data_IF_985275334330
#
_entry.id   IF_985275334330
#
_cell.length_a   1.000
_cell.length_b   1.000
_cell.length_c   1.000
_cell.angle_alpha   90.00
_cell.angle_beta   90.00
_cell.angle_gamma   90.00
#
_symmetry.space_group_name_H-M   'P 1'
#
loop_
_entity.id
_entity.type
_entity.pdbx_description
1 polymer ?
#
# COMPACT_ATOMS: atom_id res chain seq x y z
N UNK A 1 -76.96 -39.79 -7.36
CA UNK A 1 -76.78 -38.93 -5.97
C UNK A 1 -75.74 -38.41 -5.66
N UNK A 2 -76.11 -36.95 -4.59
CA UNK A 2 -75.95 -36.04 -3.83
C UNK A 2 -74.78 -34.72 -4.73
N UNK A 3 -74.87 -33.43 -5.03
CA UNK A 3 -74.84 -32.42 -4.47
C UNK A 3 -73.46 -31.84 -4.69
N UNK A 4 -72.91 -31.10 -5.33
CA UNK A 4 -73.30 -29.26 -5.59
C UNK A 4 -72.07 -28.39 -4.97
N UNK A 5 -71.80 -27.60 -5.56
CA UNK A 5 -70.95 -26.52 -5.55
C UNK A 5 -70.93 -26.05 -3.90
N UNK A 6 -69.54 -25.12 -4.14
CA UNK A 6 -69.45 -23.43 -4.18
C UNK A 6 -67.99 -23.11 -3.72
N UNK A 7 -67.60 -22.10 -4.20
CA UNK A 7 -66.25 -21.55 -3.85
C UNK A 7 -65.41 -21.25 -3.17
N UNK A 8 -64.47 -21.16 -3.64
CA UNK A 8 -62.98 -20.43 -2.43
C UNK A 8 -63.10 -18.51 -3.55
N UNK A 9 -62.29 -17.75 -2.23
CA UNK A 9 -62.53 -16.07 -2.24
C UNK A 9 -61.34 -15.49 -2.77
N UNK A 10 -61.46 -14.57 -4.11
CA UNK A 10 -60.45 -13.53 -4.29
C UNK A 10 -59.62 -12.94 -2.97
N UNK A 11 -58.49 -12.76 -2.49
CA UNK A 11 -57.96 -11.97 -1.53
C UNK A 11 -57.23 -11.21 -2.10
N UNK A 12 -57.56 -9.71 -1.64
CA UNK A 12 -56.66 -8.09 -1.63
C UNK A 12 -55.45 -8.33 -1.04
N UNK A 13 -54.30 -8.18 -1.73
CA UNK A 13 -53.22 -7.41 -0.93
C UNK A 13 -52.67 -6.52 -1.83
N UNK A 14 -53.19 -4.75 -1.34
CA UNK A 14 -52.13 -3.98 -1.33
C UNK A 14 -51.10 -3.39 -2.38
N UNK A 15 -51.37 -2.42 -3.00
CA UNK A 15 -50.47 -1.59 -3.76
C UNK A 15 -50.19 -0.57 -2.88
N UNK A 16 -48.79 -0.51 -1.84
CA UNK A 16 -48.24 0.97 -1.11
C UNK A 16 -47.04 1.42 -2.02
N UNK A 17 -47.40 2.56 -2.53
CA UNK A 17 -46.53 3.67 -3.24
C UNK A 17 -44.95 3.84 -2.86
N UNK A 18 -43.97 3.38 -3.54
CA UNK A 18 -43.18 3.77 -3.27
C UNK A 18 -42.94 5.59 -3.91
N UNK A 19 -42.04 6.32 -3.02
CA UNK A 19 -41.62 7.49 -3.19
C UNK A 19 -40.54 7.73 -4.16
N UNK A 20 -41.04 8.99 -5.07
CA UNK A 20 -40.10 9.25 -6.51
C UNK A 20 -38.80 10.09 -6.17
N UNK A 21 -36.95 9.84 -6.05
CA UNK A 21 -36.14 10.88 -6.07
C UNK A 21 -36.26 12.42 -6.23
N UNK A 22 -35.80 13.28 -5.36
CA UNK A 22 -35.96 14.52 -6.05
C UNK A 22 -35.35 14.93 -6.96
N UNK A 23 -35.65 16.05 -7.92
CA UNK A 23 -35.52 16.24 -9.02
C UNK A 23 -33.56 17.47 -8.62
N UNK A 24 -33.04 17.37 -9.79
CA UNK A 24 -31.61 18.10 -9.87
C UNK A 24 -32.28 19.64 -10.48
N UNK A 25 -31.92 20.56 -9.37
CA UNK A 25 -31.75 22.12 -9.59
C UNK A 25 -30.57 22.41 -10.56
N UNK A 26 -30.74 23.29 -11.65
CA UNK A 26 -29.35 23.71 -12.21
C UNK A 26 -28.70 25.03 -10.95
N UNK A 27 -27.34 24.96 -11.05
CA UNK A 27 -26.90 25.85 -10.62
C UNK A 27 -26.57 27.17 -11.24
N UNK A 28 -26.86 28.34 -10.53
CA UNK A 28 -26.80 30.09 -11.23
C UNK A 28 -24.84 30.08 -11.12
N UNK A 29 -24.78 30.82 -11.62
CA UNK A 29 -23.42 31.08 -11.56
C UNK A 29 -22.96 32.34 -10.88
N UNK A 30 -22.31 32.74 -9.89
CA UNK A 30 -22.10 34.21 -9.11
C UNK A 30 -21.75 34.63 -9.86
N UNK A 31 -21.90 36.09 -10.14
CA UNK A 31 -21.31 37.30 -10.68
C UNK A 31 -20.42 38.06 -9.47
N UNK A 32 -19.02 38.87 -10.23
CA UNK A 32 -18.71 39.58 -9.29
C UNK A 32 -19.09 40.83 -8.66
N UNK A 33 -18.04 41.72 -7.55
CA UNK A 33 -18.63 42.86 -7.15
C UNK A 33 -18.32 42.59 -5.51
N UNK A 34 -17.55 43.70 -4.94
CA UNK A 34 -16.86 44.47 -4.75
C UNK A 34 -16.48 44.54 -3.11
N UNK A 35 -15.15 45.38 -2.87
CA UNK A 35 -14.52 45.83 -1.80
C UNK A 35 -15.23 46.87 -0.79
N UNK A 36 -15.37 46.58 0.80
CA UNK A 36 -15.06 47.79 1.62
C UNK A 36 -15.29 47.89 3.19
N UNK A 37 -13.67 47.89 3.83
CA UNK A 37 -13.92 48.02 5.15
C UNK A 37 -13.94 49.38 5.66
N UNK A 38 -13.58 50.21 7.02
CA UNK A 38 -14.16 49.63 8.21
C UNK A 38 -15.25 50.37 8.80
N UNK A 39 -15.72 49.83 10.25
CA UNK A 39 -15.99 50.84 11.45
C UNK A 39 -17.38 50.63 12.09
N UNK A 40 -17.40 49.94 12.74
CA UNK A 40 -17.87 50.88 14.31
C UNK A 40 -17.31 50.18 15.44
N UNK A 41 -16.97 50.63 15.82
CA UNK A 41 -16.64 50.19 17.89
C UNK A 41 -17.34 50.04 18.85
N UNK A 42 -18.17 49.45 19.23
CA UNK A 42 -18.56 49.42 20.94
C UNK A 42 -18.11 49.02 22.36
N UNK A 43 -17.16 49.86 22.91
CA UNK A 43 -16.44 49.61 24.10
C UNK A 43 -17.68 49.42 25.23
N UNK A 44 -17.55 48.66 26.05
CA UNK A 44 -18.13 48.75 27.51
C UNK A 44 -17.03 47.65 28.74
N UNK A 45 -16.48 48.69 29.47
CA UNK A 45 -15.67 48.03 30.11
C UNK A 45 -15.68 47.30 31.90
N UNK A 46 -15.93 47.10 32.49
CA UNK A 46 -16.80 46.40 33.45
C UNK A 46 -15.71 45.30 34.41
N UNK A 47 -14.56 45.75 35.28
CA UNK A 47 -13.58 44.89 36.18
C UNK A 47 -14.23 44.45 37.35
N UNK A 48 -14.08 43.26 37.92
CA UNK A 48 -13.45 43.45 39.14
C UNK A 48 -13.25 41.43 39.69
N UNK A 49 -12.16 41.23 39.62
CA UNK A 49 -10.88 41.28 40.69
C UNK A 49 -11.11 40.61 42.02
N UNK A 50 -10.12 39.72 42.36
CA UNK A 50 -10.09 39.17 43.99
C UNK A 50 -10.53 37.60 43.35
N UNK A 51 -9.74 36.42 43.80
CA UNK A 51 -8.35 36.19 44.91
C UNK A 51 -7.28 35.57 44.81
N UNK A 52 -6.24 35.91 45.57
CA UNK A 52 -4.95 34.83 45.51
C UNK A 52 -5.35 34.10 46.80
N UNK A 53 -4.65 33.27 46.95
CA UNK A 53 -4.51 31.78 47.74
C UNK A 53 -4.37 30.76 47.20
N UNK A 54 -3.48 29.90 46.73
CA UNK A 54 -2.76 28.65 47.89
C UNK A 54 -2.00 27.79 46.99
N UNK A 55 -0.68 28.10 47.06
CA UNK A 55 1.00 27.86 46.59
C UNK A 55 0.71 26.58 48.02
N UNK A 56 1.60 25.15 47.41
CA UNK A 56 1.78 24.08 48.18
C UNK A 56 1.03 23.22 49.02
N UNK A 57 1.16 22.19 48.12
CA UNK A 57 1.50 20.89 48.29
C UNK A 57 1.58 19.82 47.28
N UNK A 58 2.06 19.07 47.34
CA UNK A 58 2.22 17.72 46.22
C UNK A 58 3.53 18.00 45.03
N UNK A 59 4.60 17.90 45.98
CA UNK A 59 5.92 17.06 45.22
C UNK A 59 5.87 15.68 46.82
N UNK A 60 6.78 14.92 45.35
CA UNK A 60 6.89 13.73 45.85
C UNK A 60 5.75 12.66 45.48
N UNK A 61 5.51 11.67 44.64
CA UNK A 61 6.64 10.70 44.35
C UNK A 61 6.34 10.06 43.41
N UNK A 62 7.11 10.21 42.19
CA UNK A 62 8.48 8.49 42.04
C UNK A 62 9.46 9.15 40.75
N UNK A 63 10.73 9.37 41.58
CA UNK A 63 11.52 9.36 40.15
C UNK A 63 12.42 7.79 40.13
N UNK A 64 11.74 7.62 39.15
CA UNK A 64 12.56 5.90 38.94
C UNK A 64 13.61 6.29 37.11
N UNK A 65 14.74 5.91 36.99
CA UNK A 65 15.87 6.29 36.12
C UNK A 65 15.22 5.03 35.14
N UNK A 66 14.62 5.43 33.99
CA UNK A 66 14.52 4.46 32.98
C UNK A 66 15.63 4.27 32.37
N UNK A 67 16.61 3.63 32.79
CA UNK A 67 17.81 2.69 32.17
C UNK A 67 17.54 2.33 30.82
N UNK A 68 17.51 3.15 29.62
CA UNK A 68 17.61 2.79 28.10
C UNK A 68 18.81 1.47 27.94
N UNK A 69 18.49 0.72 28.23
CA UNK A 69 19.18 -0.57 27.87
C UNK A 69 19.49 -0.35 25.79
N UNK A 70 20.44 0.74 25.78
CA UNK A 70 21.13 0.42 24.06
C UNK A 70 21.83 -0.93 23.71
N UNK A 71 21.39 -1.84 23.35
CA UNK A 71 21.29 -3.37 22.60
C UNK A 71 21.92 -3.03 21.46
N UNK A 72 23.57 -2.00 21.28
CA UNK A 72 24.65 -2.30 20.57
C UNK A 72 25.94 -2.85 20.72
N UNK A 73 26.05 -3.60 20.14
CA UNK A 73 26.97 -4.26 19.35
C UNK A 73 26.70 -5.20 18.64
N UNK A 74 27.63 -5.48 17.39
CA UNK A 74 28.97 -6.18 17.36
C UNK A 74 29.38 -5.63 15.82
N UNK A 75 30.39 -4.35 15.17
CA UNK A 75 31.35 -5.29 14.75
C UNK A 75 32.00 -3.83 14.64
N UNK A 76 33.31 -3.80 15.78
CA UNK A 76 34.61 -3.08 15.48
C UNK A 76 35.59 -3.04 16.03
N UNK A 77 37.13 -3.69 15.83
CA UNK A 77 38.24 -3.80 16.36
C UNK A 77 38.86 -5.19 16.19
N UNK A 78 39.70 -5.15 14.91
CA UNK A 78 41.35 -5.87 15.05
C UNK A 78 42.10 -5.50 14.21
N UNK A 79 42.70 -4.20 14.64
CA UNK A 79 43.78 -3.52 13.75
C UNK A 79 44.31 -3.43 14.80
N UNK A 80 46.22 -3.94 15.48
CA UNK A 80 47.17 -3.77 15.76
C UNK A 80 47.61 -4.16 16.36
N UNK A 81 48.51 -5.44 15.45
CA UNK A 81 49.68 -5.83 16.67
C UNK A 81 50.96 -6.39 15.44
N UNK A 82 51.22 -5.14 14.71
CA UNK A 82 52.51 -5.50 13.88
C UNK A 82 54.05 -5.39 15.37
N UNK A 83 54.35 -6.18 15.29
CA UNK A 83 56.32 -6.46 15.83
C UNK A 83 56.79 -7.57 16.21
N UNK A 84 57.83 -8.49 15.99
CA UNK A 84 58.87 -9.32 16.30
C UNK A 84 57.76 -11.08 16.41
N UNK A 85 58.80 -12.15 15.55
CA UNK A 85 60.31 -12.13 15.31
C UNK A 85 60.05 -12.58 13.99
N UNK A 86 61.08 -12.52 13.42
CA UNK A 86 61.74 -13.37 12.24
C UNK A 86 62.52 -13.70 12.21
N UNK A 87 63.60 -14.53 12.64
CA UNK A 87 64.85 -15.55 12.24
C UNK A 87 64.85 -17.03 12.40
N UNK A 88 64.55 -17.44 11.17
CA UNK A 88 65.36 -19.00 11.52
C UNK A 88 65.14 -18.78 9.74
N UNK A 89 66.17 -19.01 9.52
CA UNK A 89 67.21 -19.64 8.02
C UNK A 89 66.76 -20.95 7.65
N UNK A 90 66.77 -21.32 6.14
CA UNK A 90 66.13 -22.70 5.59
C UNK A 90 66.88 -23.69 5.35
N UNK A 91 66.75 -25.32 5.83
CA UNK A 91 67.32 -26.07 4.79
C UNK A 91 67.42 -25.90 3.39
N UNK A 92 67.87 -26.02 2.33
CA UNK A 92 68.09 -27.02 1.80
C UNK A 92 67.84 -28.13 0.98
N UNK A 93 66.95 -27.94 -0.91
CA UNK A 93 66.94 -28.78 -1.55
C UNK A 93 67.15 -30.26 -0.96
N UNK A 94 66.03 -31.46 -1.22
CA UNK A 94 66.26 -32.38 -1.87
C UNK A 94 65.76 -32.58 -2.63
N UNK A 95 66.17 -32.95 -4.20
CA UNK A 95 65.31 -34.05 -4.95
C UNK A 95 65.06 -35.32 -4.88
N UNK A 96 63.85 -36.28 -5.21
CA UNK A 96 63.87 -37.14 -5.32
C UNK A 96 62.31 -37.64 -6.24
N UNK A 97 62.43 -38.53 -7.47
CA UNK A 97 61.57 -38.41 -8.36
C UNK A 97 60.60 -39.19 -8.31
N UNK A 98 59.42 -39.27 -8.69
CA UNK A 98 58.48 -40.18 -9.88
C UNK A 98 57.07 -40.25 -9.00
N UNK A 99 55.82 -39.97 -9.78
CA UNK A 99 54.87 -40.37 -9.39
C UNK A 99 53.56 -39.71 -10.25
N UNK A 100 53.08 -40.02 -11.72
CA UNK A 100 52.11 -39.46 -12.13
C UNK A 100 50.53 -39.25 -10.65
N UNK A 101 50.52 -38.13 -11.35
CA UNK A 101 48.74 -37.54 -10.75
C UNK A 101 48.27 -36.65 -11.66
N UNK A 102 47.03 -36.72 -11.73
CA UNK A 102 46.43 -35.89 -12.55
C UNK A 102 46.16 -34.18 -11.83
N UNK A 103 46.68 -33.31 -12.70
CA UNK A 103 46.19 -32.15 -12.30
C UNK A 103 44.87 -31.25 -11.98
N UNK A 104 44.25 -31.87 -10.18
CA UNK A 104 43.77 -31.23 -9.88
C UNK A 104 43.50 -29.54 -10.71
N UNK A 105 42.60 -28.89 -11.28
CA UNK A 105 42.48 -27.99 -11.98
C UNK A 105 41.42 -27.30 -10.76
N UNK A 106 41.59 -27.14 -9.72
CA UNK A 106 40.52 -26.77 -9.12
C UNK A 106 40.34 -24.91 -9.31
N UNK A 107 38.69 -26.00 -9.94
CA UNK A 107 38.03 -24.48 -10.66
C UNK A 107 37.69 -23.86 -9.34
N UNK A 108 38.17 -22.15 -9.45
CA UNK A 108 37.62 -21.33 -8.60
C UNK A 108 36.18 -21.30 -9.10
N UNK A 109 34.91 -22.08 -8.31
CA UNK A 109 33.68 -22.14 -8.29
C UNK A 109 32.97 -20.15 -7.93
N UNK A 110 32.97 -19.99 -9.23
CA UNK A 110 32.11 -18.14 -9.23
C UNK A 110 30.85 -18.29 -8.08
N UNK A 111 31.33 -17.89 -6.89
CA UNK A 111 30.33 -17.64 -5.73
C UNK A 111 29.03 -16.91 -5.87
N UNK A 112 28.21 -17.68 -6.73
CA UNK A 112 27.11 -16.29 -7.25
C UNK A 112 26.19 -15.74 -5.97
N UNK A 113 26.18 -14.87 -5.59
CA UNK A 113 25.20 -14.30 -4.32
C UNK A 113 23.86 -14.82 -4.47
N UNK A 114 23.23 -14.88 -3.71
CA UNK A 114 22.42 -15.65 -3.61
C UNK A 114 21.37 -15.17 -4.04
N UNK A 115 21.31 -13.81 -3.56
CA UNK A 115 20.08 -12.60 -4.10
C UNK A 115 20.77 -12.61 -6.29
N UNK A 116 21.29 -12.44 -6.52
CA UNK A 116 22.42 -12.51 -8.00
C UNK A 116 21.45 -14.19 -8.84
N UNK A 117 21.38 -14.89 -7.97
CA UNK A 117 21.18 -16.44 -8.51
C UNK A 117 19.57 -16.35 -7.95
N UNK A 118 18.69 -15.93 -7.53
CA UNK A 118 17.40 -15.73 -7.29
C UNK A 118 16.56 -14.64 -8.21
N UNK A 119 17.28 -13.57 -8.76
CA UNK A 119 17.07 -13.29 -9.72
C UNK A 119 17.42 -13.54 -10.95
N UNK A 120 18.41 -14.50 -11.35
CA UNK A 120 18.58 -15.63 -12.57
C UNK A 120 17.56 -16.52 -12.75
N UNK A 121 17.31 -17.07 -11.65
CA UNK A 121 15.84 -17.97 -11.74
C UNK A 121 14.79 -17.25 -11.96
N UNK A 122 14.53 -16.47 -11.36
CA UNK A 122 12.90 -15.46 -12.29
C UNK A 122 12.89 -15.23 -13.04
N UNK A 123 14.51 -14.57 -14.04
CA UNK A 123 14.63 -14.35 -15.37
C UNK A 123 14.01 -15.49 -16.22
N UNK A 124 14.82 -16.60 -16.26
CA UNK A 124 14.47 -17.71 -16.48
C UNK A 124 12.91 -18.67 -16.40
N UNK A 125 12.71 -17.97 -15.40
CA UNK A 125 11.11 -18.92 -15.38
C UNK A 125 10.28 -17.73 -15.99
N UNK A 126 10.75 -16.50 -15.99
CA UNK A 126 9.98 -15.15 -16.85
C UNK A 126 9.88 -15.73 -18.74
N UNK A 127 10.82 -16.25 -18.98
CA UNK A 127 10.89 -16.35 -20.47
C UNK A 127 10.57 -17.74 -20.72
N UNK A 128 10.64 -18.81 -19.72
CA UNK A 128 9.85 -20.14 -19.86
C UNK A 128 8.72 -20.63 -19.58
N UNK A 129 7.84 -19.93 -18.50
CA UNK A 129 6.64 -19.78 -18.05
C UNK A 129 7.28 -21.00 -17.16
N UNK A 130 7.98 -21.60 -16.55
CA UNK A 130 8.38 -22.32 -15.75
C UNK A 130 9.64 -23.42 -16.18
N UNK A 131 9.92 -24.04 -14.63
CA UNK A 131 11.55 -24.55 -14.84
C UNK A 131 11.55 -25.82 -13.74
N UNK A 132 12.26 -26.97 -14.09
CA UNK A 132 12.19 -27.92 -13.27
C UNK A 132 13.37 -27.59 -12.52
N UNK A 133 13.21 -28.10 -11.27
CA UNK A 133 14.66 -27.49 -10.25
C UNK A 133 16.21 -28.56 -11.16
N UNK A 134 16.27 -29.24 -11.39
CA UNK A 134 17.18 -30.39 -12.27
C UNK A 134 17.96 -29.35 -13.55
N UNK A 135 17.08 -28.59 -13.95
CA UNK A 135 17.25 -27.64 -15.30
C UNK A 135 18.17 -26.40 -14.21
N UNK A 136 17.22 -26.11 -13.37
CA UNK A 136 18.05 -24.71 -12.79
C UNK A 136 19.11 -25.10 -12.39
N UNK A 137 19.76 -26.09 -11.38
CA UNK A 137 20.61 -26.71 -10.94
C UNK A 137 21.52 -26.62 -11.90
N UNK A 138 21.35 -27.34 -12.95
CA UNK A 138 22.25 -27.56 -13.92
C UNK A 138 23.28 -26.52 -14.60
N UNK A 139 22.02 -25.31 -14.84
CA UNK A 139 22.38 -24.28 -15.52
C UNK A 139 23.20 -23.12 -15.01
N UNK A 140 22.38 -22.72 -13.23
CA UNK A 140 23.29 -21.91 -12.66
C UNK A 140 24.23 -22.77 -11.54
N UNK A 141 24.76 -24.06 -12.26
CA UNK A 141 25.84 -24.78 -11.47
C UNK A 141 26.20 -24.91 -9.92
N UNK A 142 24.96 -25.31 -9.93
CA UNK A 142 24.27 -25.51 -8.33
C UNK A 142 23.52 -26.58 -7.40
N UNK A 143 24.03 -27.35 -6.81
CA UNK A 143 23.22 -28.33 -6.39
C UNK A 143 21.69 -28.10 -6.16
N UNK A 144 20.83 -29.16 -6.35
CA UNK A 144 19.27 -29.26 -6.46
C UNK A 144 18.93 -28.60 -4.88
N UNK A 145 19.63 -28.85 -3.79
CA UNK A 145 19.23 -28.54 -2.06
C UNK A 145 19.30 -27.02 -2.47
N UNK A 146 20.49 -26.66 -2.82
CA UNK A 146 20.29 -25.19 -3.07
C UNK A 146 19.28 -24.27 -3.97
N UNK A 147 18.62 -24.67 -4.96
CA UNK A 147 17.80 -24.81 -6.04
C UNK A 147 16.28 -24.30 -4.73
N UNK A 148 16.28 -25.67 -4.34
CA UNK A 148 14.97 -25.83 -3.53
C UNK A 148 14.61 -25.11 -2.60
N UNK A 149 15.88 -24.02 -1.95
CA UNK A 149 15.94 -23.50 -1.06
C UNK A 149 15.82 -21.86 -1.35
N UNK A 150 16.37 -22.00 -2.55
CA UNK A 150 15.94 -20.19 -3.23
C UNK A 150 14.91 -20.28 -4.06
N UNK A 151 13.81 -21.75 -4.48
CA UNK A 151 12.27 -21.76 -4.59
C UNK A 151 11.67 -21.50 -3.59
N UNK A 152 12.13 -21.97 -2.05
CA UNK A 152 11.21 -21.53 -1.04
C UNK A 152 10.86 -20.03 -0.72
N UNK A 153 12.43 -19.63 -0.54
CA UNK A 153 12.63 -18.09 -0.17
C UNK A 153 11.53 -17.34 -1.65
N UNK A 154 11.66 -17.58 -2.89
CA UNK A 154 11.02 -17.43 -3.81
C UNK A 154 9.34 -17.40 -3.46
N UNK A 155 9.22 -18.25 -3.30
CA UNK A 155 7.59 -18.73 -2.97
C UNK A 155 7.01 -18.05 -1.87
N UNK A 156 7.98 -18.12 -0.48
CA UNK A 156 7.41 -17.18 0.19
C UNK A 156 7.22 -16.19 0.23
N UNK A 157 8.16 -15.25 -0.92
CA UNK A 157 8.22 -13.99 -1.03
C UNK A 157 6.89 -13.71 -2.18
N UNK A 158 6.23 -14.77 -2.34
CA UNK A 158 5.29 -14.99 -3.51
C UNK A 158 5.61 -14.35 -5.35
N UNK A 159 6.54 -15.29 -5.58
CA UNK A 159 7.49 -14.42 -6.87
C UNK A 159 6.96 -15.95 -7.89
N UNK A 160 6.57 -16.76 -7.05
CA UNK A 160 6.84 -18.46 -7.79
C UNK A 160 5.62 -19.40 -7.17
N UNK A 161 5.46 -20.50 -7.59
CA UNK A 161 4.79 -21.34 -7.04
C UNK A 161 5.69 -22.84 -7.56
N UNK A 162 5.46 -23.20 -6.44
CA UNK A 162 6.42 -24.57 -6.68
C UNK A 162 5.32 -25.90 -7.33
N UNK A 163 5.67 -26.60 -8.06
CA UNK A 163 5.36 -27.26 -8.74
C UNK A 163 5.87 -28.86 -8.45
N UNK A 164 5.42 -30.28 -8.71
CA UNK A 164 5.78 -31.29 -8.41
C UNK A 164 7.29 -31.19 -9.34
N UNK A 165 8.63 -30.83 -8.88
CA UNK A 165 9.83 -31.55 -8.91
C UNK A 165 10.14 -29.66 -10.00
N UNK A 166 9.46 -28.80 -9.62
CA UNK A 166 9.90 -27.56 -10.59
C UNK A 166 9.09 -26.00 -10.08
N UNK A 167 8.76 -25.22 -10.32
CA UNK A 167 8.40 -23.96 -10.06
C UNK A 167 8.13 -23.34 -11.22
N UNK A 168 6.39 -22.82 -11.36
CA UNK A 168 5.72 -22.06 -12.14
C UNK A 168 6.11 -20.60 -11.76
N UNK A 169 6.23 -19.40 -12.80
CA UNK A 169 5.90 -17.97 -12.58
C UNK A 169 4.12 -17.39 -12.22
N UNK A 170 4.58 -16.90 -11.48
CA UNK A 170 3.24 -16.31 -10.82
C UNK A 170 3.20 -14.91 -11.55
N UNK A 171 2.42 -14.98 -12.54
CA UNK A 171 2.00 -13.18 -13.74
C UNK A 171 2.25 -12.73 -12.51
N UNK A 172 2.75 -11.33 -12.58
CA UNK A 172 2.84 -10.12 -12.12
C UNK A 172 2.03 -9.32 -11.40
N UNK A 173 1.23 -9.45 -12.68
CA UNK A 173 -0.90 -8.87 -11.79
C UNK A 173 -1.02 -9.45 -11.02
N UNK A 174 -0.54 -10.99 -10.68
CA UNK A 174 -1.57 -12.20 -9.77
C UNK A 174 -0.60 -12.03 -8.37
N UNK A 175 0.90 -11.62 -8.15
CA UNK A 175 1.34 -11.03 -7.33
C UNK A 175 1.32 -10.08 -6.19
N UNK A 176 1.27 -10.54 -4.79
CA UNK A 176 0.97 -9.30 -3.70
C UNK A 176 2.41 -9.10 -3.67
N UNK A 177 2.95 -7.61 -3.88
CA UNK A 177 4.24 -7.58 -4.09
C UNK A 177 4.31 -6.51 -2.60
N UNK A 178 5.30 -6.68 -1.65
CA UNK A 178 5.77 -6.43 -0.83
C UNK A 178 5.57 -4.71 -0.84
N UNK A 179 4.79 -3.92 -0.11
CA UNK A 179 4.83 -2.45 0.53
C UNK A 179 6.00 -1.96 -0.17
N UNK A 180 7.14 -2.33 0.27
CA UNK A 180 8.66 -1.65 -0.20
C UNK A 180 8.57 -1.83 -1.93
N UNK A 181 8.57 -2.71 -2.15
CA UNK A 181 8.88 -2.97 -3.44
C UNK A 181 7.93 -1.96 -4.28
N UNK A 182 6.26 -2.20 -3.50
CA UNK A 182 5.60 -1.63 -4.92
C UNK A 182 5.61 0.09 -4.50
N UNK A 183 6.34 0.90 -3.31
CA UNK A 183 6.76 1.72 -3.00
C UNK A 183 8.00 2.67 -4.16
N UNK A 184 8.94 1.71 -4.34
CA UNK A 184 9.72 2.23 -5.11
C UNK A 184 9.45 2.14 -6.49
N UNK A 185 8.57 1.50 -7.13
CA UNK A 185 7.93 1.07 -8.22
C UNK A 185 7.31 2.47 -9.14
N UNK A 186 7.71 2.82 -10.14
CA UNK A 186 7.05 4.24 -10.71
C UNK A 186 6.47 5.14 -9.67
N UNK A 187 7.97 5.38 -9.08
CA UNK A 187 7.80 6.49 -7.77
C UNK A 187 7.53 7.68 -8.21
N UNK A 188 8.02 8.43 -9.35
CA UNK A 188 8.26 9.73 -9.79
C UNK A 188 6.38 9.99 -9.95
N UNK A 189 5.97 9.26 -10.87
CA UNK A 189 4.75 9.04 -11.44
C UNK A 189 3.37 8.83 -10.10
N UNK A 190 4.08 8.68 -9.14
CA UNK A 190 3.21 8.69 -7.55
C UNK A 190 3.25 9.60 -7.08
N UNK A 191 4.58 9.84 -6.87
CA UNK A 191 4.47 11.97 -6.39
C UNK A 191 3.91 12.50 -7.37
N UNK A 192 3.90 12.53 -8.73
CA UNK A 192 3.42 13.47 -9.41
C UNK A 192 1.62 13.45 -9.08
N UNK A 193 1.08 12.10 -9.50
CA UNK A 193 -0.43 12.09 -8.84
C UNK A 193 -0.91 12.28 -7.56
N UNK A 194 0.42 12.30 -6.65
CA UNK A 194 -0.05 12.55 -5.18
C UNK A 194 -0.12 14.11 -4.73
N UNK A 195 0.91 14.80 -5.88
CA UNK A 195 0.68 16.02 -6.12
C UNK A 195 -0.59 16.83 -6.38
N UNK A 196 -0.86 16.08 -7.22
CA UNK A 196 -2.56 16.69 -7.92
C UNK A 196 -3.10 16.49 -7.03
N UNK A 197 -3.40 15.14 -6.24
CA UNK A 197 -4.51 14.69 -5.20
C UNK A 197 -4.74 15.67 -4.09
N UNK A 198 -3.49 16.53 -3.98
CA UNK A 198 -3.51 17.24 -2.36
C UNK A 198 -4.49 18.26 -2.49
N UNK A 199 -4.64 18.62 -4.19
CA UNK A 199 -5.46 20.28 -4.45
C UNK A 199 -6.91 19.53 -3.92
N UNK A 200 -7.26 18.61 -3.69
CA UNK A 200 -8.42 17.97 -3.36
C UNK A 200 -9.13 18.29 -2.43
N UNK A 201 -7.63 18.28 -1.11
CA UNK A 201 -7.96 18.11 0.23
C UNK A 201 -8.26 19.73 0.69
N UNK A 202 -9.50 20.00 1.39
CA UNK A 202 -9.63 21.35 2.42
C UNK A 202 -9.61 21.02 3.82
N UNK A 203 -9.23 22.04 4.42
CA UNK A 203 -9.48 22.48 6.05
C UNK A 203 -10.81 22.00 5.83
N UNK A 204 -10.96 20.95 7.26
CA UNK A 204 -12.14 20.84 7.69
C UNK A 204 -12.79 19.04 7.37
N UNK A 205 -11.83 18.42 6.17
CA UNK A 205 -12.84 17.03 5.70
C UNK A 205 -12.13 16.13 6.38
N UNK A 206 -12.94 15.03 6.16
CA UNK A 206 -12.79 13.62 6.58
C UNK A 206 -12.67 12.74 5.43
N UNK A 207 -11.54 12.42 5.64
CA UNK A 207 -10.65 11.55 4.36
C UNK A 207 -10.36 10.53 4.73
N UNK A 208 -10.70 9.77 3.65
CA UNK A 208 -9.52 8.15 3.79
C UNK A 208 -9.00 8.24 2.85
N UNK A 209 -7.85 7.20 3.95
CA UNK A 209 -6.64 6.62 2.52
C UNK A 209 -6.30 5.35 2.30
N UNK A 210 -6.83 4.46 1.41
CA UNK A 210 -6.38 3.47 1.60
C UNK A 210 -4.68 2.80 1.89
N UNK A 211 -4.36 1.41 2.11
CA UNK A 211 -3.06 0.92 1.77
C UNK A 211 -2.39 0.78 0.70
N UNK A 212 -2.39 1.51 0.03
CA UNK A 212 -1.63 1.48 -1.59
C UNK A 212 -0.44 2.41 -1.22
N UNK A 213 0.40 2.56 -2.03
CA UNK A 213 1.94 2.86 -2.25
C UNK A 213 1.42 4.32 -2.91
N UNK A 214 0.54 4.56 -3.71
CA UNK A 214 0.46 5.66 -4.65
C UNK A 214 -0.64 6.74 -3.70
N UNK A 215 -1.26 6.23 -2.74
CA UNK A 215 -1.98 7.07 -1.47
C UNK A 215 -0.95 7.42 -0.67
N UNK A 216 0.04 6.17 -0.42
CA UNK A 216 0.67 6.72 0.59
C UNK A 216 1.84 8.05 -0.12
N UNK A 217 2.22 8.32 -0.91
CA UNK A 217 2.61 10.08 -1.82
C UNK A 217 1.54 10.43 -1.15
N UNK A 218 0.53 10.58 -1.34
CA UNK A 218 -0.33 11.55 -0.80
C UNK A 218 -0.62 11.66 0.54
N UNK A 219 -0.45 10.69 1.25
CA UNK A 219 -0.11 10.97 3.03
C UNK A 219 1.38 11.58 3.25
N UNK A 220 2.08 11.33 2.47
CA UNK A 220 3.40 12.04 2.57
C UNK A 220 3.38 13.83 2.61
N UNK A 221 2.48 14.23 1.19
CA UNK A 221 2.59 15.07 0.79
C UNK A 221 1.25 16.17 1.27
N UNK A 222 0.55 15.64 2.08
CA UNK A 222 -0.36 16.26 2.76
C UNK A 222 -0.13 17.39 3.60
N UNK A 223 -0.82 18.46 3.68
CA UNK A 223 -0.48 19.68 4.46
C UNK A 223 -1.06 19.70 5.82
N UNK A 224 -0.06 19.83 7.27
CA UNK A 224 -0.73 19.92 8.39
C UNK A 224 -1.40 20.78 8.69
N UNK A 225 -2.68 20.98 8.33
CA UNK A 225 -3.97 21.76 7.91
C UNK A 225 -4.63 20.86 9.24
N UNK A 226 -5.93 22.13 9.83
CA UNK A 226 -7.08 21.20 10.12
C UNK A 226 -7.98 20.31 9.39
N UNK A 227 -7.20 18.80 9.40
CA UNK A 227 -8.40 17.68 8.50
C UNK A 227 -8.58 16.63 9.68
N UNK A 228 -9.61 15.45 9.52
CA UNK A 228 -9.38 13.76 10.07
C UNK A 228 -8.64 13.20 8.43
N UNK A 229 -7.90 12.43 8.71
CA UNK A 229 -7.81 11.44 8.13
C UNK A 229 -8.10 10.01 8.57
N UNK A 230 -8.85 8.98 7.93
CA UNK A 230 -8.77 7.59 8.34
C UNK A 230 -7.82 6.65 7.58
N UNK A 231 -7.50 6.15 8.10
CA UNK A 231 -6.73 5.13 7.07
C UNK A 231 -6.27 3.67 7.81
N UNK A 232 -6.66 2.58 6.60
CA UNK A 232 -5.86 1.31 7.26
C UNK A 232 -4.94 0.79 6.90
N UNK A 233 -3.77 2.25 6.24
CA UNK A 233 -2.24 1.77 6.06
C UNK A 233 -1.56 2.02 7.47
N UNK A 234 -0.66 1.01 8.10
CA UNK A 234 0.11 1.31 8.99
C UNK A 234 1.36 2.16 8.76
N UNK A 235 1.82 2.00 7.38
CA UNK A 235 3.40 3.53 6.77
C UNK A 235 2.51 4.55 6.86
N UNK A 236 1.15 4.79 6.13
CA UNK A 236 0.70 6.00 6.42
C UNK A 236 0.24 6.53 7.36
N UNK A 237 -0.08 5.68 8.79
CA UNK A 237 -0.59 6.15 9.88
C UNK A 237 0.83 6.63 10.85
N UNK A 238 1.89 5.79 10.73
CA UNK A 238 3.33 6.24 11.24
C UNK A 238 3.70 7.43 10.35
N UNK A 239 3.83 7.70 9.29
CA UNK A 239 3.87 8.99 8.89
C UNK A 239 3.52 9.91 9.44
N UNK A 240 1.44 10.50 9.67
CA UNK A 240 0.87 10.93 9.75
C UNK A 240 0.93 11.38 11.55
N UNK A 241 1.87 10.28 12.37
CA UNK A 241 1.44 10.52 13.43
C UNK A 241 2.26 11.47 14.35
N UNK A 242 3.25 12.41 13.31
CA UNK A 242 3.49 13.28 13.87
C UNK A 242 3.13 15.04 13.66
N UNK A 243 1.94 14.98 12.87
CA UNK A 243 1.34 15.94 12.62
C UNK A 243 0.02 16.64 13.55
N UNK A 244 0.62 17.57 13.56
CA UNK A 244 -0.16 18.21 15.05
C UNK A 244 -1.81 18.95 14.73
N UNK A 245 -2.12 19.28 13.99
CA UNK A 245 -2.68 19.84 13.55
C UNK A 245 -4.13 19.20 12.42
N UNK A 246 -3.92 17.80 11.80
CA UNK A 246 -4.73 17.01 11.80
C UNK A 246 -4.69 16.21 12.92
N UNK A 247 -5.87 15.42 12.71
CA UNK A 247 -6.64 13.97 13.36
C UNK A 247 -6.48 12.30 12.53
N UNK A 248 -5.37 11.67 13.08
CA UNK A 248 -5.79 10.71 12.39
C UNK A 248 -6.19 9.86 13.16
N UNK A 249 -6.99 8.93 12.20
CA UNK A 249 -7.63 7.35 12.63
C UNK A 249 -7.38 6.39 12.41
N UNK A 250 -6.62 5.51 12.48
CA UNK A 250 -6.60 3.66 11.99
C UNK A 250 -7.57 2.70 12.37
N UNK A 251 -7.69 2.43 11.27
CA UNK A 251 -9.19 1.13 11.46
C UNK A 251 -8.84 0.38 12.57
N UNK A 252 -7.47 0.12 12.83
CA UNK A 252 -7.43 -1.16 13.02
C UNK A 252 -7.53 -2.48 12.73
N UNK A 253 -7.03 -4.14 13.46
CA UNK A 253 -7.98 -5.04 12.52
C UNK A 253 -6.48 -5.83 12.94
N UNK A 254 -6.53 -6.94 12.00
CA UNK A 254 -5.28 -8.23 11.48
C UNK A 254 -4.43 -7.26 10.44
N UNK A 255 -2.82 -7.29 10.88
CA UNK A 255 -1.79 -6.24 10.19
C UNK A 255 -1.72 -7.59 8.90
N UNK A 256 -1.64 -7.25 7.98
CA UNK A 256 -1.57 -8.05 6.66
C UNK A 256 0.02 -6.90 6.40
N UNK A 257 0.66 -7.98 6.63
CA UNK A 257 2.35 -7.78 6.86
C UNK A 257 2.42 -7.34 5.46
N UNK A 258 2.45 -8.17 4.39
CA UNK A 258 3.08 -7.81 2.80
C UNK A 258 2.67 -6.32 1.89
N UNK A 259 1.25 -6.19 2.64
CA UNK A 259 0.69 -5.14 1.99
C UNK A 259 1.09 -3.31 3.17
N UNK A 260 1.45 -3.70 4.43
CA UNK A 260 1.16 -2.99 5.44
C UNK A 260 -0.13 -2.45 6.04
N UNK A 261 -0.82 -3.00 5.55
CA UNK A 261 -2.38 -2.48 6.23
C UNK A 261 -3.08 -3.15 7.21
N UNK A 262 -4.01 -2.69 7.88
CA UNK A 262 -5.16 -3.44 8.53
C UNK A 262 -6.27 -4.12 7.82
N UNK A 263 -6.71 -4.96 8.08
CA UNK A 263 -7.56 -6.11 7.49
C UNK A 263 -8.46 -6.40 7.91
N UNK A 264 -9.57 -7.30 7.69
CA UNK A 264 -10.33 -7.75 8.45
C UNK A 264 -11.78 -7.31 9.01
N UNK A 265 -12.84 -7.88 9.91
CA UNK A 265 -13.82 -7.51 10.06
C UNK A 265 -13.86 -6.46 11.34
N UNK A 266 -12.85 -6.21 11.96
CA UNK A 266 -12.53 -4.74 12.95
C UNK A 266 -12.63 -3.72 11.89
N UNK A 267 -11.39 -4.05 11.40
CA UNK A 267 -11.33 -3.01 9.89
C UNK A 267 -12.35 -1.99 9.39
N UNK A 268 -12.96 -3.14 8.70
CA UNK A 268 -14.49 -2.31 7.83
C UNK A 268 -15.30 -2.25 8.91
N UNK A 269 -15.91 -2.43 10.06
CA UNK A 269 -16.24 -2.03 11.09
C UNK A 269 -16.34 -0.89 11.51
N UNK A 270 -14.76 -0.31 11.38
CA UNK A 270 -14.03 0.93 12.44
C UNK A 270 -14.74 1.94 11.51
N UNK A 271 -14.49 1.43 9.56
CA UNK A 271 -15.11 2.67 8.93
C UNK A 271 -17.14 3.37 8.94
N UNK A 272 -17.85 2.12 9.52
CA UNK A 272 -19.27 1.98 9.53
C UNK A 272 -19.84 3.41 10.37
N UNK A 273 -18.16 3.71 11.13
CA UNK A 273 -18.75 4.63 12.56
C UNK A 273 -18.35 5.86 12.10
N UNK A 274 -18.36 6.32 10.94
CA UNK A 274 -16.74 7.62 10.49
C UNK A 274 -17.90 7.79 9.05
N UNK A 275 -18.07 9.04 9.25
CA UNK A 275 -19.07 9.97 7.92
C UNK A 275 -17.83 9.97 6.78
N UNK A 276 -16.99 9.31 6.06
CA UNK A 276 -15.79 10.02 5.19
C UNK A 276 -16.50 10.84 3.70
N UNK A 277 -15.80 11.41 4.08
CA UNK A 277 -16.51 12.85 2.61
C UNK A 277 -15.87 12.29 1.78
N UNK A 278 -14.32 12.17 1.62
CA UNK A 278 -13.44 11.85 0.36
C UNK A 278 -13.18 10.65 0.69
N UNK A 279 -12.48 9.63 -0.18
CA UNK A 279 -11.89 9.00 -0.27
C UNK A 279 -10.57 8.72 -1.67
N UNK A 280 -9.75 8.36 -1.63
CA UNK A 280 -8.36 8.61 -1.70
C UNK A 280 -7.87 6.81 -2.07
N UNK A 281 -8.03 6.22 -3.02
CA UNK A 281 -7.20 4.80 -3.20
C UNK A 281 -6.94 4.51 -4.62
N UNK A 282 -6.01 3.23 -4.70
CA UNK A 282 -5.49 2.67 -5.65
C UNK A 282 -5.80 1.43 -5.79
N UNK A 283 -5.76 1.00 -6.96
CA UNK A 283 -6.09 -0.55 -7.30
C UNK A 283 -4.94 -1.13 -8.43
N UNK A 284 -4.67 -2.44 -7.78
CA UNK A 284 -3.74 -3.49 -8.68
C UNK A 284 -3.87 -3.68 -10.19
N UNK A 285 -5.35 -2.94 -10.40
CA UNK A 285 -5.25 -3.63 -12.21
C UNK A 285 -6.86 -2.42 -12.34
N UNK A 286 -6.56 -1.91 -13.78
CA UNK A 286 -8.04 -1.01 -14.47
C UNK A 286 -7.90 -1.69 -15.21
N UNK A 287 -9.26 -2.95 -15.32
CA UNK A 287 -9.93 -3.10 -16.71
C UNK A 287 -11.19 -1.82 -17.31
N UNK A 288 -10.76 -2.20 -18.41
CA UNK A 288 -12.72 -0.82 -18.60
C UNK A 288 -14.23 -1.75 -18.53
N UNK A 289 -13.96 -3.39 -18.97
CA UNK A 289 -14.87 -3.99 -19.01
C UNK A 289 -15.35 -4.82 -17.42
N UNK A 290 -13.96 -5.41 -16.59
CA UNK A 290 -14.07 -5.90 -15.16
C UNK A 290 -13.96 -4.91 -13.88
N UNK A 291 -13.65 -3.61 -14.46
CA UNK A 291 -13.25 -2.65 -13.12
C UNK A 291 -12.04 -2.64 -12.93
N UNK A 292 -11.84 -2.36 -11.63
CA UNK A 292 -10.74 -2.54 -10.81
C UNK A 292 -10.75 -3.84 -9.59
N UNK A 293 -9.63 -3.90 -9.24
CA UNK A 293 -9.10 -5.35 -9.31
C UNK A 293 -7.96 -5.26 -8.17
N UNK A 294 -7.98 -5.94 -7.17
CA UNK A 294 -7.24 -6.49 -6.22
C UNK A 294 -6.52 -8.05 -6.36
N UNK A 295 -5.28 -8.54 -5.37
CA UNK A 295 -4.95 -9.61 -5.42
C UNK A 295 -5.43 -10.22 -4.29
N UNK A 296 -5.55 -9.84 -3.10
CA UNK A 296 -6.16 -10.18 -1.69
C UNK A 296 -7.76 -9.78 -1.59
N UNK A 297 -8.48 -10.48 -1.45
CA UNK A 297 -9.59 -10.40 -0.73
C UNK A 297 -10.34 -9.60 0.20
N UNK A 298 -8.82 -10.02 1.51
CA UNK A 298 -9.38 -8.89 2.54
C UNK A 298 -8.65 -7.35 2.31
N UNK A 299 -7.92 -7.32 1.59
CA UNK A 299 -7.47 -5.88 1.11
C UNK A 299 -8.99 -5.32 0.01
N UNK A 300 -9.40 -6.01 -0.52
CA UNK A 300 -10.53 -5.96 -1.74
C UNK A 300 -11.94 -5.67 -0.55
N UNK A 301 -12.15 -6.06 0.41
CA UNK A 301 -13.39 -5.98 1.40
C UNK A 301 -13.31 -4.54 1.68
N UNK A 302 -11.60 -4.48 2.55
CA UNK A 302 -11.62 -2.49 3.15
C UNK A 302 -11.72 -1.85 2.04
N UNK A 303 -10.97 -1.72 0.84
CA UNK A 303 -11.41 -0.23 -0.23
C UNK A 303 -12.79 -0.54 -0.45
N UNK A 304 -13.44 -1.32 -0.53
CA UNK A 304 -14.97 -1.69 -1.02
C UNK A 304 -15.76 -1.10 0.04
N UNK A 305 -15.82 -1.32 1.54
CA UNK A 305 -16.17 -0.60 2.56
C UNK A 305 -16.30 1.02 2.66
N UNK A 306 -14.40 1.53 1.84
CA UNK A 306 -13.93 2.98 2.06
C UNK A 306 -14.84 3.74 1.06
N UNK A 307 -15.04 2.84 -0.45
CA UNK A 307 -15.88 3.44 -1.44
C UNK A 307 -17.31 3.65 -1.07
N UNK A 308 -17.95 2.58 -0.54
CA UNK A 308 -19.40 2.56 0.26
C UNK A 308 -19.64 3.61 0.81
N UNK A 309 -18.46 4.29 1.67
CA UNK A 309 -18.87 4.89 2.88
C UNK A 309 -18.71 6.68 1.93
N UNK A 310 -18.02 6.79 1.10
CA UNK A 310 -16.98 8.05 0.73
C UNK A 310 -18.39 8.95 -0.14
N UNK A 311 -18.49 10.14 0.09
CA UNK A 311 -19.47 10.92 -1.21
C UNK A 311 -18.42 10.94 -2.38
N UNK A 312 -17.34 11.18 -2.41
CA UNK A 312 -16.57 11.58 -3.23
C UNK A 312 -15.47 10.51 -3.01
N UNK A 313 -15.23 10.13 -4.55
CA UNK A 313 -14.30 8.93 -5.10
C UNK A 313 -13.56 9.24 -5.85
N UNK A 314 -12.00 8.95 -5.51
CA UNK A 314 -10.87 9.07 -6.03
C UNK A 314 -9.92 8.20 -6.24
N UNK A 315 -9.32 7.53 -7.86
CA UNK A 315 -8.79 7.00 -8.03
C UNK A 315 -7.38 6.97 -8.39
N UNK A 316 -6.49 6.75 -7.44
CA UNK A 316 -4.88 7.21 -8.00
C UNK A 316 -4.55 5.93 -8.58
N UNK A 317 -3.91 6.33 -9.65
CA UNK A 317 -2.97 4.98 -10.26
C UNK A 317 -2.61 5.62 -11.18
N UNK A 318 -0.46 5.28 -11.41
CA UNK A 318 -0.15 5.14 -12.64
C UNK A 318 -0.54 4.16 -13.76
N UNK A 319 -0.49 4.74 -15.15
CA UNK A 319 -0.82 4.14 -16.52
C UNK A 319 0.05 3.16 -16.27
N UNK A 320 0.37 3.03 -15.95
CA UNK A 320 0.89 0.79 -16.58
C UNK A 320 -0.54 0.12 -15.24
N UNK A 321 -1.25 1.24 -14.73
CA UNK A 321 -2.45 -0.54 -14.42
C UNK A 321 -3.62 -0.13 -14.85
N UNK A 322 -3.93 0.41 -16.23
CA UNK A 322 -4.92 0.16 -17.31
C UNK A 322 -4.82 -0.76 -18.02
N UNK A 323 -5.50 -1.64 -18.29
CA UNK A 323 -5.60 -2.53 -19.49
C UNK A 323 -5.11 -3.96 -18.19
N UNK A 324 -5.06 -3.70 -17.17
CA UNK A 324 -4.56 -5.07 -16.15
C UNK A 324 -5.43 -5.50 -14.90
N UNK A 325 -5.88 -6.41 -15.53
CA UNK A 325 -6.97 -7.44 -14.23
C UNK A 325 -5.84 -8.23 -13.33
N UNK A 326 -6.70 -8.09 -11.93
CA UNK A 326 -6.43 -9.06 -10.84
C UNK A 326 -7.11 -10.10 -10.41
N UNK A 327 -6.95 -10.59 -9.34
CA UNK A 327 -7.65 -11.54 -9.08
C UNK A 327 -8.92 -11.69 -8.53
N UNK A 328 -9.31 -10.80 -7.32
CA UNK A 328 -10.04 -10.11 -6.57
C UNK A 328 -11.12 -8.91 -7.47
N UNK A 329 -12.31 -9.26 -7.76
CA UNK A 329 -12.97 -7.46 -8.49
C UNK A 329 -12.97 -6.71 -6.95
N UNK A 330 -13.02 -5.45 -7.39
CA UNK A 330 -13.27 -4.51 -6.57
C UNK A 330 -14.42 -3.47 -6.47
N UNK A 331 -14.29 -2.81 -7.53
CA UNK A 331 -15.54 -2.02 -7.95
C UNK A 331 -15.68 -1.58 -9.36
N UNK A 332 -16.86 -1.52 -9.68
CA UNK A 332 -17.22 -0.61 -11.40
C UNK A 332 -16.02 0.68 -11.63
N UNK A 333 -15.56 0.90 -12.69
CA UNK A 333 -14.68 1.65 -13.02
C UNK A 333 -15.35 3.43 -12.79
N UNK A 334 -17.20 3.61 -13.31
CA UNK A 334 -17.90 4.25 -13.11
C UNK A 334 -18.48 4.40 -11.50
N UNK A 335 -17.69 3.88 -10.52
CA UNK A 335 -18.18 3.98 -9.14
C UNK A 335 -17.30 5.12 -8.47
N UNK A 336 -16.00 5.31 -9.46
CA UNK A 336 -15.13 6.52 -8.88
C UNK A 336 -15.73 7.82 -9.95
N UNK A 337 -15.32 8.81 -8.90
CA UNK A 337 -15.69 10.12 -9.61
C UNK A 337 -14.85 10.66 -10.40
N UNK A 338 -13.54 10.69 -10.11
CA UNK A 338 -12.66 10.97 -10.86
C UNK A 338 -11.14 9.92 -10.75
N UNK A 339 -10.39 9.63 -12.06
CA UNK A 339 -9.34 8.95 -12.49
C UNK A 339 -8.03 10.08 -12.40
N UNK A 340 -7.15 10.49 -11.44
CA UNK A 340 -6.16 10.46 -11.12
C UNK A 340 -4.73 10.09 -11.44
N UNK A 341 -3.87 10.45 -12.83
CA UNK A 341 -3.02 9.24 -13.09
C UNK A 341 -1.90 10.39 -14.08
N UNK A 342 -0.47 9.75 -14.53
CA UNK A 342 0.72 10.48 -14.92
C UNK A 342 0.20 10.50 -16.05
N UNK A 343 1.03 11.84 -17.04
CA UNK A 343 1.15 11.70 -18.27
C UNK A 343 0.89 10.75 -18.96
N UNK A 344 1.77 9.34 -18.69
CA UNK A 344 1.68 8.02 -19.81
C UNK A 344 0.17 7.44 -19.88
N UNK A 345 -0.96 7.96 -19.71
CA UNK A 345 -2.45 6.71 -20.10
C UNK A 345 -2.26 7.45 -21.94
N UNK A 346 -2.99 5.99 -21.59
CA UNK A 346 -2.79 6.15 -23.55
C UNK A 346 -4.33 7.09 -23.98
N UNK A 347 -4.22 7.13 -25.38
CA UNK A 347 -5.40 7.89 -25.52
C UNK A 347 -6.40 7.30 -25.69
N UNK A 348 -6.18 5.36 -26.02
CA UNK A 348 -7.32 4.75 -25.93
C UNK A 348 -8.00 4.62 -24.42
N UNK A 349 -6.88 4.57 -23.44
CA UNK A 349 -7.49 4.48 -22.08
C UNK A 349 -8.44 6.03 -21.90
N UNK A 350 -7.87 6.94 -22.47
CA UNK A 350 -8.06 8.34 -22.04
C UNK A 350 -10.02 8.61 -22.46
N UNK A 351 -9.66 7.42 -24.02
CA UNK A 351 -11.37 7.35 -24.95
C UNK A 351 -12.54 6.54 -23.88
N UNK A 352 -11.74 5.76 -23.95
CA UNK A 352 -12.70 4.53 -22.73
C UNK A 352 -12.96 5.48 -21.19
N UNK A 353 -12.51 5.85 -20.70
CA UNK A 353 -12.33 6.65 -19.44
C UNK A 353 -14.03 7.53 -19.20
N UNK A 354 -13.53 8.53 -20.72
CA UNK A 354 -14.84 9.87 -21.07
C UNK A 354 -15.84 8.75 -21.63
N UNK A 355 -15.66 7.98 -22.48
CA UNK A 355 -17.22 7.09 -22.47
C UNK A 355 -17.86 6.36 -21.46
N UNK A 356 -16.82 6.30 -20.16
CA UNK A 356 -17.62 5.54 -19.08
C UNK A 356 -18.55 7.13 -17.90
N UNK A 357 -18.07 8.37 -18.41
CA UNK A 357 -17.91 9.39 -17.63
C UNK A 357 -17.38 9.74 -16.88
N UNK A 358 -16.23 8.88 -16.76
CA UNK A 358 -15.49 8.94 -15.71
C UNK A 358 -14.67 10.14 -15.63
N UNK A 359 -14.64 11.55 -14.42
CA UNK A 359 -13.72 12.40 -15.03
C UNK A 359 -11.99 11.73 -15.08
N UNK A 360 -11.11 12.30 -15.38
CA UNK A 360 -9.71 12.28 -15.89
C UNK A 360 -8.66 13.40 -15.47
N UNK A 361 -8.47 13.34 -14.33
CA UNK A 361 -6.92 14.52 -14.55
C UNK A 361 -5.63 13.43 -14.79
N UNK A 362 -5.00 14.51 -15.43
CA UNK A 362 -3.57 14.00 -15.80
C UNK A 362 -2.58 14.85 -15.21
N UNK A 363 -1.57 14.49 -14.44
CA UNK A 363 0.08 15.09 -14.24
C UNK A 363 0.45 15.80 -15.80
N UNK A 364 1.36 16.90 -15.65
CA UNK A 364 1.94 17.74 -16.73
C UNK A 364 3.13 16.94 -17.32
#
# INVERSE_FOLDING_TARGET
MLRRNVHVTDRNVDHQRRPRPPGHRPVQPLAEHVRDDPRDAVVVDGRRAGDRRHADALQGVLKLPLTVHRNTQIIQHSQASVRRNSQVEPPSRRRDANGDRPSTARCRERIVLAHQRQAEILKRLTDSGGARVAVLARDLRVTEETIRRDLDKLEQAGRLVRTHGGALLVPETSRDLSFETRQTANHEAKVAIARMAVRLVSPGDVIALDASSTVHELALALPDIPLTVVTNSLPATVRLAARTHLRVIATGGTLDRPSGSWVGSLAEHALDRLNIQKVFLSSKGVDFERGLSEVDDAQARVKRRMLDLAAERYLLVDSSKFGVRSVVPLARLDEVHAVLTDAGITPDARARLAALGVALQTTE
#
